data_IF_388820436468
#
_entry.id   IF_388820436468
#
_cell.length_a   1.000
_cell.length_b   1.000
_cell.length_c   1.000
_cell.angle_alpha   90.00
_cell.angle_beta   90.00
_cell.angle_gamma   90.00
#
_symmetry.space_group_name_H-M   'P 1'
#
loop_
_entity.id
_entity.type
_entity.pdbx_description
1 polymer ?
#
# COMPACT_ATOMS: atom_id res chain seq x y z
N UNK A 1 -28.66 -50.18 -22.10
CA UNK A 1 -28.85 -50.40 -20.83
C UNK A 1 -28.93 -49.38 -20.10
N UNK A 2 -29.55 -48.23 -19.79
CA UNK A 2 -30.22 -47.74 -18.78
C UNK A 2 -30.58 -47.64 -17.55
N UNK A 3 -30.48 -46.79 -17.04
CA UNK A 3 -30.38 -46.63 -15.61
C UNK A 3 -29.08 -45.64 -14.80
N UNK A 4 -29.38 -44.32 -13.86
CA UNK A 4 -30.31 -43.74 -13.35
C UNK A 4 -29.53 -42.53 -12.81
N UNK A 5 -30.43 -41.46 -13.12
CA UNK A 5 -30.42 -40.02 -12.49
C UNK A 5 -30.58 -40.35 -10.84
N UNK A 6 -29.80 -39.52 -9.68
CA UNK A 6 -30.36 -39.42 -8.73
C UNK A 6 -30.00 -37.81 -8.23
N UNK A 7 -30.89 -37.19 -8.56
CA UNK A 7 -30.53 -35.12 -7.79
C UNK A 7 -30.91 -35.27 -6.71
N UNK A 8 -29.97 -34.23 -6.14
CA UNK A 8 -30.41 -34.10 -4.68
C UNK A 8 -30.27 -32.50 -4.45
N UNK A 9 -31.54 -32.56 -4.39
CA UNK A 9 -31.91 -30.94 -3.95
C UNK A 9 -31.70 -30.62 -2.63
N UNK A 10 -30.72 -29.42 -2.43
CA UNK A 10 -30.29 -28.95 -0.91
C UNK A 10 -30.72 -27.40 -0.97
N UNK A 11 -31.64 -27.13 -0.65
CA UNK A 11 -32.08 -25.31 -0.55
C UNK A 11 -31.48 -25.43 0.92
N UNK A 12 -30.37 -24.29 1.04
CA UNK A 12 -30.21 -23.66 1.77
C UNK A 12 -30.73 -22.18 1.50
N UNK A 13 -31.42 -21.70 2.73
CA UNK A 13 -31.96 -21.10 2.97
C UNK A 13 -30.90 -20.05 4.32
N UNK A 14 -29.97 -18.63 3.87
CA UNK A 14 -29.53 -18.39 4.82
C UNK A 14 -30.45 -17.02 5.53
N UNK A 15 -31.27 -17.13 6.63
CA UNK A 15 -32.03 -16.03 7.29
C UNK A 15 -31.58 -14.75 6.97
N UNK A 16 -32.46 -13.87 6.65
CA UNK A 16 -32.14 -12.38 6.81
C UNK A 16 -31.73 -11.67 7.81
N UNK A 17 -30.81 -11.12 8.31
CA UNK A 17 -30.82 -10.45 9.74
C UNK A 17 -31.06 -8.96 9.24
N UNK A 18 -31.91 -8.52 9.38
CA UNK A 18 -32.10 -6.88 9.68
C UNK A 18 -31.44 -6.17 10.40
N UNK A 19 -30.88 -5.48 9.84
CA UNK A 19 -29.89 -4.63 10.15
C UNK A 19 -30.70 -3.30 10.31
N UNK A 20 -30.91 -2.50 11.62
CA UNK A 20 -31.47 -1.30 11.60
C UNK A 20 -31.31 -0.19 10.95
N UNK A 21 -31.87 -0.11 9.45
CA UNK A 21 -31.74 1.74 9.06
C UNK A 21 -31.59 2.79 10.21
N UNK A 22 -30.00 2.86 9.95
CA UNK A 22 -29.87 3.80 10.74
C UNK A 22 -29.74 5.53 9.29
N UNK A 23 -31.39 6.53 9.95
CA UNK A 23 -30.91 7.36 9.16
C UNK A 23 -29.85 8.14 9.28
N UNK A 24 -29.11 8.63 9.04
CA UNK A 24 -28.05 9.49 8.43
C UNK A 24 -28.66 11.11 8.89
N UNK A 25 -28.97 11.68 10.13
CA UNK A 25 -28.95 13.05 9.78
C UNK A 25 -27.49 13.76 10.62
N UNK A 26 -27.32 14.99 10.00
CA UNK A 26 -26.38 15.36 10.60
C UNK A 26 -25.44 15.99 11.32
N UNK A 27 -23.96 15.63 11.61
CA UNK A 27 -23.30 16.20 12.37
C UNK A 27 -24.15 16.62 14.15
N UNK A 28 -23.93 15.66 15.10
CA UNK A 28 -23.17 15.88 16.05
C UNK A 28 -23.59 14.54 17.44
N UNK A 29 -22.71 14.31 17.50
CA UNK A 29 -22.39 12.80 18.58
C UNK A 29 -23.36 13.02 19.79
N UNK A 30 -23.79 12.76 20.58
CA UNK A 30 -24.93 12.90 22.06
C UNK A 30 -24.46 11.66 21.82
N UNK A 31 -24.12 11.03 23.80
CA UNK A 31 -24.33 10.09 24.32
C UNK A 31 -25.09 10.55 25.07
N UNK A 32 -26.42 9.30 25.46
CA UNK A 32 -27.25 9.85 26.62
C UNK A 32 -26.85 9.07 27.85
N UNK A 33 -26.90 9.87 28.71
CA UNK A 33 -26.09 10.18 30.32
C UNK A 33 -26.84 10.38 31.12
N UNK A 34 -28.25 9.91 31.54
CA UNK A 34 -29.30 10.63 32.40
C UNK A 34 -29.90 11.69 32.38
N UNK A 35 -30.26 11.86 30.92
CA UNK A 35 -31.47 13.24 30.82
C UNK A 35 -30.54 14.29 29.93
N UNK A 36 -29.24 14.46 29.89
CA UNK A 36 -28.83 15.70 29.19
C UNK A 36 -27.75 14.92 28.17
N UNK A 37 -28.03 15.38 26.50
CA UNK A 37 -26.58 14.98 25.93
C UNK A 37 -26.05 16.06 26.00
N UNK A 38 -24.49 15.46 26.46
CA UNK A 38 -23.39 16.13 26.56
C UNK A 38 -22.37 16.09 25.03
N UNK A 39 -22.08 17.05 24.55
CA UNK A 39 -21.34 16.78 23.53
C UNK A 39 -20.08 16.58 24.03
N UNK A 40 -19.08 15.25 24.04
CA UNK A 40 -17.94 15.31 24.15
C UNK A 40 -17.39 15.81 23.54
N UNK A 41 -16.68 17.49 23.86
CA UNK A 41 -15.53 18.28 23.44
C UNK A 41 -14.72 17.56 23.78
N UNK A 42 -14.07 16.73 22.79
CA UNK A 42 -12.51 16.27 22.82
C UNK A 42 -11.87 17.04 23.18
N UNK A 43 -11.04 17.08 24.06
CA UNK A 43 -9.74 18.15 24.16
C UNK A 43 -8.86 18.15 23.26
N UNK A 44 -8.17 19.42 22.64
CA UNK A 44 -7.24 19.50 21.90
C UNK A 44 -6.13 18.80 22.49
N UNK A 45 -5.37 18.00 21.64
CA UNK A 45 -4.14 17.33 21.34
C UNK A 45 -3.29 18.61 22.25
N UNK A 46 -2.40 18.50 23.02
CA UNK A 46 -1.27 19.36 23.71
C UNK A 46 0.01 19.37 22.74
N UNK A 47 0.62 20.30 22.62
CA UNK A 47 2.00 20.07 22.19
C UNK A 47 2.92 19.03 22.62
N UNK A 48 2.61 18.90 24.49
CA UNK A 48 3.23 17.70 24.99
C UNK A 48 2.81 16.17 24.69
N UNK A 49 1.75 16.02 24.22
CA UNK A 49 0.73 14.96 23.51
C UNK A 49 1.63 14.61 22.65
N UNK A 50 1.59 15.46 21.60
CA UNK A 50 1.91 15.62 20.17
C UNK A 50 3.00 15.18 20.01
N UNK A 51 4.35 15.47 21.10
CA UNK A 51 6.08 15.42 20.95
C UNK A 51 6.17 13.79 21.57
N UNK A 52 4.72 13.58 22.40
CA UNK A 52 5.03 11.67 22.92
C UNK A 52 4.20 11.15 21.90
N UNK A 53 3.34 11.30 20.95
CA UNK A 53 2.76 10.54 20.08
C UNK A 53 3.99 10.73 18.81
N UNK A 54 4.51 11.94 18.30
CA UNK A 54 5.44 11.96 17.19
C UNK A 54 6.78 10.91 17.36
N UNK A 55 7.07 10.71 18.54
CA UNK A 55 7.88 10.11 19.59
C UNK A 55 8.26 8.82 18.40
N UNK A 56 6.69 8.08 19.34
CA UNK A 56 6.15 7.10 19.50
C UNK A 56 5.91 6.44 18.10
N UNK A 57 5.24 7.05 16.72
CA UNK A 57 5.26 7.01 15.55
C UNK A 57 6.47 6.70 14.90
N UNK A 58 7.92 7.84 15.19
CA UNK A 58 8.91 7.94 14.80
C UNK A 58 9.53 6.27 15.17
N UNK A 59 9.33 5.62 16.28
CA UNK A 59 9.98 4.72 17.26
C UNK A 59 9.43 3.22 16.44
N UNK A 60 8.40 3.59 15.96
CA UNK A 60 7.84 1.75 15.03
C UNK A 60 7.47 2.71 13.11
N UNK A 61 7.94 3.61 13.04
CA UNK A 61 7.91 3.60 11.92
C UNK A 61 8.87 4.20 10.78
N UNK A 62 9.72 4.49 11.25
CA UNK A 62 10.58 6.11 11.04
C UNK A 62 10.28 6.72 10.15
N UNK A 63 8.74 7.43 10.42
CA UNK A 63 8.44 8.76 9.34
C UNK A 63 8.21 9.69 10.98
N UNK A 64 8.80 10.78 10.16
CA UNK A 64 9.27 12.62 10.95
C UNK A 64 7.75 12.73 10.84
N UNK A 65 7.23 13.43 12.09
CA UNK A 65 5.88 14.33 11.78
C UNK A 65 6.55 15.69 12.61
N UNK A 66 6.59 16.91 11.14
CA UNK A 66 7.16 17.74 11.45
C UNK A 66 5.68 18.64 12.42
N UNK A 67 7.01 20.04 13.55
CA UNK A 67 6.12 20.53 14.39
C UNK A 67 4.58 21.15 14.00
N UNK A 68 4.48 21.64 12.59
CA UNK A 68 3.34 22.04 12.12
C UNK A 68 2.01 21.19 11.89
N UNK A 69 2.33 19.54 12.30
CA UNK A 69 1.45 19.22 11.92
C UNK A 69 0.49 18.56 12.98
N UNK A 70 0.18 19.16 13.95
CA UNK A 70 -0.46 18.79 15.51
C UNK A 70 -1.78 18.68 15.22
N UNK A 71 -2.73 19.44 14.37
CA UNK A 71 -3.60 19.49 13.96
C UNK A 71 -4.35 18.35 12.88
N UNK A 72 -3.43 18.42 12.02
CA UNK A 72 -3.36 16.61 11.10
C UNK A 72 -3.27 15.86 11.92
N UNK A 73 -2.56 15.20 12.53
CA UNK A 73 -2.28 14.43 14.16
C UNK A 73 -3.33 14.45 15.11
N UNK A 74 -4.02 15.53 15.76
CA UNK A 74 -4.60 15.44 16.04
C UNK A 74 -6.37 14.64 15.61
N UNK A 75 -7.29 15.35 14.21
CA UNK A 75 -8.17 14.84 13.77
C UNK A 75 -7.92 13.24 13.65
N UNK A 76 -6.76 12.86 13.21
CA UNK A 76 -6.53 11.85 12.83
C UNK A 76 -6.88 10.63 14.19
N UNK A 77 -6.06 10.69 15.64
CA UNK A 77 -6.28 10.27 16.74
C UNK A 77 -7.72 10.32 16.65
N UNK A 78 -8.31 11.92 16.95
CA UNK A 78 -9.49 11.53 17.44
C UNK A 78 -10.80 10.74 16.73
N UNK A 79 -10.31 10.29 15.65
CA UNK A 79 -11.07 9.15 14.68
C UNK A 79 -11.60 7.99 15.85
N UNK A 80 -10.31 8.00 15.89
CA UNK A 80 -9.79 6.38 16.76
C UNK A 80 -10.29 6.47 18.20
N UNK A 81 -10.55 7.94 18.86
CA UNK A 81 -10.70 7.70 20.23
C UNK A 81 -12.28 7.42 20.29
N UNK A 82 -12.81 8.09 18.99
CA UNK A 82 -14.39 7.58 19.00
C UNK A 82 -15.02 6.96 18.50
N UNK A 83 -14.15 5.81 17.76
CA UNK A 83 -14.28 4.41 17.30
C UNK A 83 -13.89 3.28 18.52
N UNK A 84 -13.08 4.04 19.46
CA UNK A 84 -12.96 3.01 21.29
C UNK A 84 -13.37 3.28 22.04
N UNK A 85 -14.35 4.33 22.19
CA UNK A 85 -15.35 5.05 23.02
C UNK A 85 -14.08 5.48 24.62
N UNK A 86 -13.13 6.46 24.08
CA UNK A 86 -11.88 6.73 24.64
C UNK A 86 -11.94 8.15 24.32
N UNK A 87 -12.10 8.80 25.83
CA UNK A 87 -12.19 10.87 26.30
C UNK A 87 -10.87 11.50 26.00
N UNK A 88 -10.13 10.67 25.94
CA UNK A 88 -8.64 11.71 26.42
C UNK A 88 -7.39 10.92 25.48
N UNK A 89 -6.86 12.08 24.73
CA UNK A 89 -4.97 11.51 24.25
C UNK A 89 -4.62 10.67 25.10
N UNK A 90 -4.08 10.92 26.20
CA UNK A 90 -3.35 10.82 27.45
C UNK A 90 -3.84 9.38 27.50
N UNK A 91 -4.80 8.71 27.92
CA UNK A 91 -5.63 7.17 28.46
C UNK A 91 -5.37 6.67 27.08
N UNK A 92 -5.71 7.19 25.66
CA UNK A 92 -5.44 6.60 24.79
C UNK A 92 -4.08 5.97 24.31
N UNK A 93 -2.80 6.97 24.60
CA UNK A 93 -1.32 7.33 24.47
C UNK A 93 -1.10 5.98 25.18
N UNK A 94 -1.64 5.90 26.58
CA UNK A 94 -1.27 4.74 27.80
C UNK A 94 -1.63 3.20 27.41
N UNK A 95 -2.89 3.62 26.93
CA UNK A 95 -3.70 1.98 26.23
C UNK A 95 -2.83 1.73 25.28
N UNK A 96 -2.24 2.33 24.05
CA UNK A 96 -1.87 2.18 22.86
C UNK A 96 -0.04 1.58 23.27
N UNK A 97 0.10 2.28 23.79
CA UNK A 97 1.80 1.92 24.21
C UNK A 97 1.88 0.79 25.35
N UNK A 98 1.00 0.62 26.20
CA UNK A 98 0.80 -0.66 26.83
C UNK A 98 0.70 -1.93 26.37
N UNK A 99 0.01 -2.30 25.04
CA UNK A 99 -0.49 -3.27 24.26
C UNK A 99 -2.05 -3.57 24.93
N UNK A 100 -2.74 -2.66 25.77
CA UNK A 100 -3.96 -2.64 26.11
C UNK A 100 -5.04 -3.14 25.21
N UNK A 101 -4.68 -2.54 24.03
CA UNK A 101 -5.92 -2.65 22.70
C UNK A 101 -5.54 -3.79 21.90
N UNK A 102 -5.58 -5.00 21.62
CA UNK A 102 -5.42 -5.73 20.66
C UNK A 102 -5.78 -5.24 19.15
N UNK A 103 -4.57 -5.78 18.20
CA UNK A 103 -4.83 -4.58 17.28
C UNK A 103 -4.59 -3.12 16.64
N UNK A 104 -4.62 -2.48 17.66
CA UNK A 104 -4.68 -0.78 17.70
C UNK A 104 -3.41 -0.65 17.17
N UNK A 105 -2.46 -0.78 17.97
CA UNK A 105 -1.26 -0.47 17.12
C UNK A 105 -1.27 -0.23 15.70
N UNK A 106 -1.93 -1.28 14.92
CA UNK A 106 -1.75 -1.38 13.44
C UNK A 106 -2.71 -0.55 13.02
N UNK A 107 -4.26 -0.15 13.82
CA UNK A 107 -5.18 0.32 12.99
C UNK A 107 -4.57 2.16 13.09
N UNK A 108 -3.59 2.16 14.59
CA UNK A 108 -2.98 3.89 14.50
C UNK A 108 -2.33 4.23 13.77
N UNK A 109 -1.22 3.24 13.35
CA UNK A 109 -0.06 3.64 12.43
C UNK A 109 -1.13 3.96 11.11
N UNK A 110 -2.25 2.69 10.36
CA UNK A 110 -3.02 3.32 9.45
C UNK A 110 -3.32 4.72 9.62
N UNK A 111 -4.33 4.69 10.90
CA UNK A 111 -4.44 6.41 11.21
C UNK A 111 -3.90 7.59 10.39
N UNK A 112 -2.44 7.45 10.89
CA UNK A 112 -1.25 8.25 11.06
C UNK A 112 -0.32 8.38 9.63
N UNK A 113 -0.68 7.56 8.50
CA UNK A 113 -0.12 7.49 7.03
C UNK A 113 -0.66 8.35 6.53
N UNK A 114 0.08 8.20 5.30
CA UNK A 114 -0.65 9.10 4.19
C UNK A 114 -0.32 8.37 3.08
N UNK A 115 -1.93 7.85 2.43
CA UNK A 115 -1.78 6.63 0.94
C UNK A 115 -2.37 6.75 0.21
N UNK A 116 -1.91 8.25 -0.72
CA UNK A 116 -2.41 8.51 -1.75
C UNK A 116 -1.32 8.26 -3.05
N UNK A 117 -2.32 7.15 -4.09
CA UNK A 117 -1.98 6.52 -4.84
C UNK A 117 -3.03 6.32 -5.86
N UNK A 118 -2.47 5.97 -7.21
CA UNK A 118 -3.15 6.00 -7.99
C UNK A 118 -2.70 5.07 -9.56
N UNK A 119 -3.57 4.70 -10.20
CA UNK A 119 -2.67 3.82 -11.90
C UNK A 119 -2.10 4.78 -12.81
N UNK A 120 -0.66 4.64 -13.20
CA UNK A 120 0.07 5.14 -13.75
C UNK A 120 0.42 6.22 -13.17
N UNK A 121 0.88 6.46 -12.04
CA UNK A 121 1.18 8.07 -11.27
C UNK A 121 3.11 7.57 -11.83
N UNK A 122 3.20 9.26 -12.26
CA UNK A 122 4.40 9.51 -13.33
C UNK A 122 4.73 8.67 -14.80
N UNK A 123 4.11 8.39 -15.47
CA UNK A 123 4.15 7.51 -16.84
C UNK A 123 5.34 7.38 -17.04
N UNK A 124 6.29 8.13 -17.16
CA UNK A 124 7.42 7.91 -17.75
C UNK A 124 8.38 6.76 -16.81
N UNK A 125 8.03 6.10 -15.49
CA UNK A 125 8.76 5.53 -14.76
C UNK A 125 8.26 3.77 -15.24
N UNK A 126 6.92 3.98 -16.04
CA UNK A 126 6.27 2.74 -16.73
C UNK A 126 6.10 2.56 -18.21
N UNK A 127 6.43 3.92 -18.91
CA UNK A 127 6.98 3.94 -20.27
C UNK A 127 8.76 3.72 -19.76
N UNK A 128 9.44 3.48 -19.29
CA UNK A 128 10.97 3.14 -19.16
C UNK A 128 10.80 1.35 -18.88
N UNK A 129 10.15 1.30 -17.82
CA UNK A 129 9.56 -0.07 -17.48
C UNK A 129 9.16 -1.14 -18.51
N UNK A 130 8.31 -1.07 -19.11
CA UNK A 130 7.96 -1.66 -20.46
C UNK A 130 8.38 -1.66 -22.01
N UNK A 131 9.27 0.02 -22.23
CA UNK A 131 9.44 -0.32 -23.38
C UNK A 131 11.47 -0.13 -22.97
N UNK A 132 12.32 -0.30 -22.02
CA UNK A 132 13.43 -0.63 -21.71
C UNK A 132 13.48 -1.81 -21.29
N UNK A 133 13.31 -1.58 -19.58
CA UNK A 133 13.72 -2.73 -18.53
C UNK A 133 13.50 -4.03 -18.89
N UNK A 134 12.05 -4.27 -19.86
CA UNK A 134 11.37 -5.64 -19.82
C UNK A 134 12.08 -6.09 -21.68
N UNK A 135 12.35 -5.64 -22.23
CA UNK A 135 12.94 -5.49 -24.03
C UNK A 135 14.48 -6.61 -23.23
N UNK A 136 15.18 -5.55 -22.69
CA UNK A 136 16.44 -5.73 -22.21
C UNK A 136 16.49 -6.68 -21.30
N UNK A 137 15.55 -7.19 -20.25
CA UNK A 137 15.93 -8.28 -19.45
C UNK A 137 15.23 -9.73 -20.56
N UNK A 138 14.17 -9.70 -21.33
CA UNK A 138 14.19 -10.84 -22.57
C UNK A 138 15.19 -10.77 -23.13
N UNK A 139 16.41 -10.10 -23.78
CA UNK A 139 17.48 -10.43 -24.53
C UNK A 139 18.33 -10.82 -23.34
N UNK A 140 18.78 -10.46 -22.50
CA UNK A 140 19.62 -11.24 -21.87
C UNK A 140 19.44 -12.73 -21.58
N UNK A 141 18.08 -12.91 -21.08
CA UNK A 141 17.79 -14.22 -21.00
C UNK A 141 17.90 -15.27 -22.69
N UNK A 142 17.78 -14.04 -23.34
CA UNK A 142 18.15 -15.30 -24.96
C UNK A 142 19.68 -15.43 -25.33
N UNK A 143 20.23 -14.63 -24.55
CA UNK A 143 21.79 -14.67 -24.35
C UNK A 143 22.31 -15.38 -23.56
N UNK A 144 21.30 -16.68 -22.80
CA UNK A 144 21.86 -17.12 -21.33
C UNK A 144 21.93 -16.74 -20.56
N UNK A 145 22.35 -15.33 -20.13
CA UNK A 145 22.85 -14.35 -19.09
C UNK A 145 22.00 -13.85 -18.18
N UNK A 146 21.05 -14.50 -17.96
CA UNK A 146 19.49 -14.14 -17.02
C UNK A 146 18.68 -15.35 -17.50
N UNK A 147 18.40 -16.09 -16.05
CA UNK A 147 17.78 -17.46 -15.63
C UNK A 147 15.84 -17.38 -16.25
N UNK A 148 15.34 -16.32 -16.82
CA UNK A 148 14.05 -16.53 -17.15
C UNK A 148 13.30 -16.09 -15.33
N UNK A 149 13.68 -15.33 -15.22
CA UNK A 149 12.44 -14.80 -13.85
C UNK A 149 13.02 -13.53 -13.67
N UNK A 150 11.70 -13.03 -13.28
CA UNK A 150 11.55 -11.66 -13.12
C UNK A 150 10.80 -11.52 -12.19
N UNK A 151 11.33 -10.53 -11.00
CA UNK A 151 11.15 -10.24 -9.98
C UNK A 151 11.09 -8.89 -9.63
N UNK A 152 10.40 -8.56 -9.56
CA UNK A 152 9.73 -6.93 -9.37
C UNK A 152 8.96 -6.19 -8.12
N UNK A 153 9.66 -5.48 -6.92
CA UNK A 153 9.16 -4.93 -5.93
C UNK A 153 8.19 -3.73 -5.99
N UNK A 154 7.40 -3.61 -5.38
CA UNK A 154 6.94 -2.27 -5.50
C UNK A 154 7.12 -1.81 -3.72
N UNK A 155 7.56 -1.25 -3.27
CA UNK A 155 8.27 -1.08 -1.81
C UNK A 155 7.21 -0.03 -1.25
N UNK A 156 6.29 0.21 -0.24
CA UNK A 156 5.60 1.17 -0.11
C UNK A 156 4.28 1.14 -1.22
N UNK A 157 3.80 0.32 -1.64
CA UNK A 157 2.68 -0.22 -2.53
C UNK A 157 1.61 0.61 -2.12
N UNK A 158 0.85 1.35 -1.11
CA UNK A 158 -0.38 1.46 -0.58
C UNK A 158 -1.67 0.71 -0.97
N UNK A 159 -2.58 1.21 -1.39
CA UNK A 159 -3.84 0.40 -2.01
C UNK A 159 -3.00 -0.56 -3.09
N UNK A 160 -1.85 -0.56 -3.42
CA UNK A 160 -2.01 -2.05 -4.70
C UNK A 160 -1.69 -1.18 -6.36
N UNK A 161 -2.07 0.06 -6.24
CA UNK A 161 -2.39 0.89 -7.77
C UNK A 161 -1.04 0.46 -8.60
N UNK A 162 0.48 0.61 -7.77
CA UNK A 162 1.68 0.79 -8.68
C UNK A 162 2.10 -0.68 -8.62
N UNK A 163 1.84 -1.26 -8.27
CA UNK A 163 1.96 -3.28 -8.23
C UNK A 163 1.10 -3.57 -9.66
N UNK A 164 -0.04 -3.42 -9.41
CA UNK A 164 -0.73 -3.67 -11.02
C UNK A 164 -0.49 -2.72 -12.00
N UNK A 165 -0.05 -1.35 -11.95
CA UNK A 165 0.00 -0.76 -13.00
C UNK A 165 1.78 -1.99 -13.76
N UNK A 166 2.55 -2.05 -12.83
CA UNK A 166 3.46 -3.15 -13.57
C UNK A 166 2.82 -4.26 -13.66
N UNK A 167 2.05 -5.16 -13.15
CA UNK A 167 1.30 -6.27 -13.67
C UNK A 167 0.43 -6.00 -15.09
N UNK A 168 0.11 -5.10 -15.47
CA UNK A 168 -0.53 -4.23 -16.50
C UNK A 168 0.77 -4.38 -17.35
N UNK A 169 1.58 -3.50 -17.34
CA UNK A 169 2.77 -3.37 -18.20
C UNK A 169 3.13 -5.12 -18.88
N UNK A 170 3.28 -5.55 -17.77
CA UNK A 170 3.95 -7.07 -18.13
C UNK A 170 2.75 -7.99 -18.75
N UNK A 171 1.51 -7.77 -18.34
CA UNK A 171 0.38 -8.84 -19.46
C UNK A 171 0.38 -8.28 -20.61
N UNK A 172 0.45 -6.91 -20.67
CA UNK A 172 0.73 -6.63 -21.96
C UNK A 172 1.66 -7.08 -23.50
N UNK A 173 2.97 -7.73 -22.63
CA UNK A 173 3.78 -8.10 -23.28
C UNK A 173 3.69 -9.46 -22.82
N UNK A 174 2.79 -10.00 -22.10
CA UNK A 174 3.02 -11.66 -21.63
C UNK A 174 3.12 -12.68 -22.60
N UNK A 175 2.99 -12.46 -23.69
CA UNK A 175 3.20 -13.36 -24.82
C UNK A 175 4.76 -13.39 -25.08
N UNK A 176 5.60 -12.72 -24.65
CA UNK A 176 6.63 -12.67 -24.80
C UNK A 176 7.44 -13.48 -23.77
N UNK A 177 6.89 -14.13 -22.68
CA UNK A 177 7.27 -14.23 -21.29
C UNK A 177 7.10 -15.63 -21.37
N UNK A 178 6.72 -16.77 -22.24
CA UNK A 178 6.64 -18.12 -22.28
C UNK A 178 8.01 -18.57 -21.36
N UNK A 179 7.37 -19.40 -20.52
CA UNK A 179 8.39 -20.28 -19.64
C UNK A 179 9.55 -19.36 -18.84
N UNK A 180 8.67 -18.20 -18.69
CA UNK A 180 9.22 -17.14 -17.57
C UNK A 180 8.51 -17.56 -15.63
N UNK A 181 9.11 -17.60 -15.29
CA UNK A 181 8.68 -16.90 -13.51
C UNK A 181 8.53 -15.42 -13.12
N UNK A 182 7.28 -15.64 -12.94
CA UNK A 182 7.28 -13.93 -12.48
C UNK A 182 6.58 -13.82 -11.29
N UNK A 183 7.57 -13.36 -10.72
CA UNK A 183 7.03 -12.68 -9.37
C UNK A 183 6.71 -10.95 -8.49
N UNK A 184 5.79 -10.57 -8.78
CA UNK A 184 5.38 -9.45 -8.34
C UNK A 184 4.83 -9.04 -6.48
N UNK A 185 6.21 -8.26 -6.28
CA UNK A 185 5.59 -8.36 -4.73
C UNK A 185 5.40 -6.90 -4.28
N UNK A 186 4.04 -6.58 -3.66
CA UNK A 186 3.80 -5.45 -2.73
C UNK A 186 4.16 -5.44 -1.89
N UNK A 187 4.23 -4.76 -0.94
CA UNK A 187 4.39 -4.40 0.35
C UNK A 187 4.50 -2.83 1.34
N UNK A 188 3.29 -2.40 2.20
CA UNK A 188 3.12 -1.75 2.92
C UNK A 188 3.51 -1.40 4.18
N UNK A 189 3.46 -0.81 5.14
CA UNK A 189 3.65 -0.77 6.52
C UNK A 189 2.02 -0.63 7.07
N UNK A 190 1.08 -0.12 6.01
CA UNK A 190 -0.49 -0.30 6.34
C UNK A 190 -1.13 -1.37 6.20
N UNK A 191 -1.60 -2.37 7.29
CA UNK A 191 -2.36 -3.67 7.02
C UNK A 191 -3.42 -3.18 6.21
N UNK A 192 -4.27 -1.86 6.32
CA UNK A 192 -5.46 -1.46 5.70
C UNK A 192 -5.44 -1.34 4.33
N UNK A 193 -4.35 -0.54 3.97
CA UNK A 193 -3.76 -0.62 2.42
C UNK A 193 -3.30 -2.07 2.03
N UNK A 194 -2.71 -2.81 2.65
CA UNK A 194 -2.46 -4.31 2.06
C UNK A 194 -3.64 -4.84 1.96
N UNK A 195 -4.99 -5.10 2.58
CA UNK A 195 -5.93 -5.78 2.64
C UNK A 195 -6.70 -5.17 1.18
N UNK A 196 -6.83 -3.90 1.23
CA UNK A 196 -7.49 -3.20 0.10
C UNK A 196 -6.84 -3.70 -1.31
N UNK A 197 -5.38 -4.01 -1.22
CA UNK A 197 -4.74 -4.36 -2.33
C UNK A 197 -4.63 -5.46 -2.79
N UNK A 198 -5.19 -6.57 -1.94
CA UNK A 198 -5.67 -8.12 -1.69
C UNK A 198 -7.67 -8.03 -2.57
N UNK A 199 -7.47 -7.05 -2.10
CA UNK A 199 -8.97 -6.88 -2.63
C UNK A 199 -9.46 -6.43 -4.12
N UNK A 200 -8.32 -5.75 -4.54
CA UNK A 200 -8.16 -5.12 -5.92
C UNK A 200 -9.20 -4.43 -6.50
N UNK A 201 -10.37 -3.58 -5.37
CA UNK A 201 -11.53 -2.54 -6.00
C UNK A 201 -11.00 -1.49 -5.65
N UNK A 202 -10.96 -0.72 -6.73
CA UNK A 202 -10.52 0.69 -6.69
C UNK A 202 -11.28 1.74 -6.96
N UNK A 203 -11.49 3.53 -6.72
CA UNK A 203 -11.76 4.18 -6.79
C UNK A 203 -12.69 4.72 -7.82
N UNK A 204 -12.76 5.70 -8.73
CA UNK A 204 -13.12 6.47 -9.83
C UNK A 204 -11.56 7.17 -9.86
N UNK A 205 -11.11 8.00 -8.67
CA UNK A 205 -10.15 9.02 -8.93
C UNK A 205 -8.75 7.79 -9.12
N UNK A 206 -8.22 6.79 -9.06
CA UNK A 206 -7.43 5.51 -8.51
C UNK A 206 -7.01 5.39 -10.49
N UNK A 207 -8.27 5.79 -11.44
CA UNK A 207 -8.30 5.18 -12.49
C UNK A 207 -8.27 6.49 -13.73
N UNK A 208 -8.09 7.48 -13.02
CA UNK A 208 -8.09 8.98 -13.70
C UNK A 208 -6.93 8.75 -14.83
N UNK A 209 -5.78 8.18 -14.61
CA UNK A 209 -4.83 7.98 -15.54
C UNK A 209 -4.79 6.62 -16.15
N UNK A 210 -6.15 6.17 -16.47
CA UNK A 210 -6.06 4.88 -16.89
C UNK A 210 -6.59 5.05 -18.49
N UNK A 211 -6.11 4.70 -20.00
CA UNK A 211 -6.97 4.75 -20.56
C UNK A 211 -8.02 3.75 -21.11
N UNK A 212 -8.66 4.22 -21.74
CA UNK A 212 -10.11 4.16 -21.86
C UNK A 212 -9.76 2.42 -22.04
N UNK A 213 -8.63 2.31 -23.46
CA UNK A 213 -8.77 0.68 -23.36
C UNK A 213 -8.00 -0.22 -22.68
N UNK A 214 -7.25 0.32 -22.01
CA UNK A 214 -6.72 -0.23 -20.62
C UNK A 214 -7.91 -0.73 -19.49
N UNK A 215 -8.71 0.38 -19.26
CA UNK A 215 -10.24 0.03 -18.27
C UNK A 215 -11.54 -0.86 -18.84
N UNK A 216 -11.24 -0.56 -20.40
CA UNK A 216 -12.31 -1.81 -20.58
C UNK A 216 -11.30 -3.58 -20.36
N UNK A 217 -10.21 -2.99 -21.02
CA UNK A 217 -8.89 -4.99 -21.08
C UNK A 217 -8.85 -5.06 -19.31
N UNK A 218 -8.88 -4.24 -18.40
CA UNK A 218 -8.30 -4.79 -17.03
C UNK A 218 -9.53 -4.35 -16.12
N UNK A 219 -10.51 -4.00 -16.03
CA UNK A 219 -11.08 -3.73 -15.31
C UNK A 219 -12.55 -3.73 -15.34
N UNK A 220 -13.19 -4.31 -14.47
CA UNK A 220 -15.03 -4.44 -14.43
C UNK A 220 -15.07 -3.35 -13.05
N UNK A 221 -16.48 -2.66 -13.94
CA UNK A 221 -17.41 -1.87 -13.01
C UNK A 221 -18.05 -2.41 -12.26
N UNK A 222 -17.95 -2.28 -10.46
CA UNK A 222 -19.00 -2.53 -9.59
C UNK A 222 -19.57 -1.53 -8.97
N UNK A 223 -20.75 -1.23 -9.84
CA UNK A 223 -21.90 -0.48 -9.06
C UNK A 223 -22.24 -0.46 -7.93
N UNK A 224 -22.14 -1.41 -7.09
CA UNK A 224 -22.90 -1.36 -5.59
C UNK A 224 -21.75 -1.06 -4.77
N UNK A 225 -20.38 -1.30 -5.15
CA UNK A 225 -19.17 -0.98 -4.59
C UNK A 225 -18.73 0.52 -5.24
N UNK A 226 -19.72 1.38 -5.64
CA UNK A 226 -19.21 2.08 -6.33
C UNK A 226 -17.47 2.60 -6.82
N UNK A 227 -17.09 1.34 -7.80
CA UNK A 227 -15.86 1.00 -8.02
C UNK A 227 -15.24 -0.09 -9.02
N UNK A 228 -14.35 -0.25 -8.98
CA UNK A 228 -13.93 -0.77 -10.65
C UNK A 228 -12.69 -2.06 -9.79
N UNK A 229 -13.20 -3.19 -10.09
CA UNK A 229 -12.16 -4.58 -9.51
C UNK A 229 -11.27 -4.70 -10.98
N UNK A 230 -9.88 -4.94 -10.43
CA UNK A 230 -9.23 -5.32 -11.37
C UNK A 230 -9.38 -6.86 -11.64
N UNK A 231 -8.90 -7.14 -13.02
CA UNK A 231 -8.88 -8.21 -13.63
C UNK A 231 -8.52 -9.36 -12.41
N UNK A 232 -9.28 -10.67 -11.62
CA UNK A 232 -8.47 -11.67 -11.24
C UNK A 232 -7.15 -12.36 -11.11
N UNK A 233 -7.15 -12.25 -13.05
CA UNK A 233 -5.69 -13.24 -13.39
C UNK A 233 -4.25 -12.01 -12.70
N UNK A 234 -4.72 -9.99 -12.79
CA UNK A 234 -3.70 -9.82 -12.48
C UNK A 234 -3.19 -9.22 -10.98
N UNK A 235 -4.72 -9.80 -10.28
CA UNK A 235 -4.14 -10.32 -8.75
C UNK A 235 -3.64 -11.67 -8.22
N UNK A 236 -3.86 -12.52 -9.34
CA UNK A 236 -2.83 -13.57 -8.89
C UNK A 236 -2.17 -13.37 -9.42
N UNK A 237 -1.03 -12.53 -9.84
CA UNK A 237 0.12 -12.46 -10.10
C UNK A 237 0.91 -11.90 -9.21
N UNK A 238 0.04 -10.94 -8.25
CA UNK A 238 0.74 -9.87 -7.43
C UNK A 238 0.58 -10.41 -5.82
N UNK A 239 1.93 -10.72 -5.16
CA UNK A 239 1.68 -11.02 -3.79
C UNK A 239 1.91 -9.73 -2.88
N UNK A 240 0.97 -9.52 -1.79
CA UNK A 240 1.10 -8.57 -1.03
C UNK A 240 1.03 -8.93 0.38
N UNK A 241 2.21 -8.27 1.15
CA UNK A 241 2.23 -8.16 2.70
C UNK A 241 3.01 -6.91 3.27
N UNK A 242 2.17 -7.37 4.53
CA UNK A 242 2.78 -6.00 5.68
C UNK A 242 4.00 -5.58 6.05
N UNK A 243 4.97 -4.98 5.44
CA UNK A 243 6.62 -4.60 5.93
C UNK A 243 6.86 -2.88 6.52
N UNK A 244 7.55 -2.93 6.81
CA UNK A 244 8.35 -1.97 7.44
C UNK A 244 9.45 -1.99 6.80
N UNK A 245 9.72 -0.68 5.65
CA UNK A 245 11.49 -0.49 5.34
C UNK A 245 12.29 -0.11 5.88
N UNK A 246 12.06 0.48 7.07
CA UNK A 246 13.21 0.06 8.03
C UNK A 246 13.40 -1.56 8.60
N UNK A 247 13.35 -2.20 8.01
CA UNK A 247 13.39 -4.21 8.17
C UNK A 247 13.94 -4.70 6.95
N UNK A 248 14.97 -5.51 6.92
CA UNK A 248 15.01 -6.09 5.81
C UNK A 248 14.13 -7.25 5.02
N UNK A 249 13.89 -7.26 4.09
CA UNK A 249 12.98 -7.93 3.40
C UNK A 249 13.14 -9.51 3.52
N UNK A 250 12.23 -9.82 3.84
CA UNK A 250 12.90 -11.75 3.36
C UNK A 250 12.10 -11.96 2.45
N UNK A 251 12.69 -11.73 1.02
CA UNK A 251 12.63 -12.39 -0.43
C UNK A 251 13.92 -12.17 -1.21
N UNK A 252 13.45 -12.89 -2.08
CA UNK A 252 14.62 -13.25 -3.40
C UNK A 252 15.06 -11.68 -4.05
N UNK A 253 16.18 -11.92 -4.21
CA UNK A 253 16.92 -10.26 -4.46
C UNK A 253 16.23 -10.03 -5.81
N UNK A 254 15.86 -8.74 -6.49
CA UNK A 254 14.77 -8.19 -7.09
C UNK A 254 15.77 -7.68 -8.23
N UNK A 255 14.97 -7.95 -9.29
CA UNK A 255 15.57 -7.40 -10.56
C UNK A 255 14.86 -5.97 -11.07
N UNK A 256 13.95 -6.01 -10.19
CA UNK A 256 13.53 -4.22 -9.93
C UNK A 256 12.57 -3.65 -9.10
N UNK A 257 13.15 -2.76 -8.23
CA UNK A 257 12.43 -2.00 -7.07
C UNK A 257 11.83 -0.68 -7.24
N UNK A 258 10.87 -0.41 -6.99
CA UNK A 258 9.97 0.97 -7.42
C UNK A 258 10.04 1.36 -5.84
N UNK A 259 10.34 2.57 -5.42
CA UNK A 259 10.23 3.12 -4.30
C UNK A 259 9.76 4.58 -4.68
N UNK A 260 8.78 4.87 -4.01
CA UNK A 260 7.90 6.10 -4.62
C UNK A 260 7.21 6.93 -3.98
N UNK A 261 7.34 8.16 -3.74
CA UNK A 261 6.97 9.29 -2.89
C UNK A 261 6.67 8.63 -1.17
N UNK A 262 7.42 7.99 -0.42
CA UNK A 262 7.64 7.64 0.83
C UNK A 262 8.81 8.20 1.32
N UNK A 263 10.34 8.38 0.97
CA UNK A 263 11.00 9.18 1.36
C UNK A 263 10.72 10.89 1.88
N UNK A 264 9.53 11.08 1.79
CA UNK A 264 8.87 12.36 1.87
C UNK A 264 8.99 12.64 3.15
N UNK A 265 8.25 11.76 4.06
CA UNK A 265 8.14 11.40 5.27
C UNK A 265 9.29 10.83 6.17
N UNK A 266 10.30 10.50 5.72
CA UNK A 266 11.40 9.95 6.66
C UNK A 266 12.81 11.47 6.83
N UNK A 267 13.28 11.02 8.00
CA UNK A 267 14.95 11.97 8.08
C UNK A 267 15.52 11.08 7.60
N UNK A 268 16.91 11.56 7.92
CA UNK A 268 17.87 11.43 7.01
C UNK A 268 18.05 10.39 7.31
N UNK A 269 18.24 9.38 9.07
CA UNK A 269 18.71 8.08 9.10
C UNK A 269 17.94 7.34 9.07
N UNK A 270 16.67 7.04 9.02
CA UNK A 270 15.53 6.24 8.74
C UNK A 270 15.73 6.10 7.06
N UNK A 271 15.94 7.19 6.55
CA UNK A 271 16.54 7.40 4.89
C UNK A 271 17.46 6.45 4.59
N UNK A 272 18.96 6.65 5.46
CA UNK A 272 19.66 5.83 5.41
C UNK A 272 19.67 4.35 5.47
N UNK A 273 18.52 3.37 6.69
CA UNK A 273 18.31 2.83 6.95
C UNK A 273 17.90 2.10 5.82
N UNK A 274 16.64 2.61 5.40
CA UNK A 274 15.73 1.66 4.29
C UNK A 274 16.40 1.69 3.03
N UNK A 275 17.11 2.70 2.82
CA UNK A 275 17.96 2.52 1.28
C UNK A 275 18.96 1.56 1.35
N UNK A 276 19.44 1.54 2.47
CA UNK A 276 20.60 0.15 2.23
C UNK A 276 19.74 -1.11 2.63
N UNK A 277 18.50 -1.53 3.33
CA UNK A 277 17.70 -2.43 2.87
C UNK A 277 17.22 -2.89 1.02
N UNK A 278 16.74 -1.43 1.12
CA UNK A 278 16.40 -1.72 -0.48
C UNK A 278 17.86 -2.00 -1.73
N UNK A 279 19.07 -1.74 -1.14
CA UNK A 279 20.01 -1.98 -2.06
C UNK A 279 20.32 -3.41 -1.92
N UNK A 280 20.21 -3.68 -0.52
CA UNK A 280 20.62 -5.04 -0.26
C UNK A 280 19.49 -6.27 -0.83
N UNK A 281 18.54 -6.05 -1.34
CA UNK A 281 17.68 -6.30 -1.68
C UNK A 281 17.60 -6.79 -3.45
N UNK A 282 18.18 -5.72 -4.02
CA UNK A 282 18.52 -5.72 -5.54
C UNK A 282 19.78 -6.63 -5.77
N UNK A 283 19.29 -7.40 -6.51
CA UNK A 283 20.31 -8.30 -7.22
C UNK A 283 21.25 -7.84 -8.61
N UNK A 284 22.73 -7.90 -8.31
CA UNK A 284 23.33 -7.53 -9.60
C UNK A 284 23.12 -7.11 -10.79
N UNK A 285 23.16 -5.85 -11.41
CA UNK A 285 22.46 -5.45 -12.09
C UNK A 285 20.80 -5.24 -12.26
N UNK A 286 20.40 -5.38 -10.78
CA UNK A 286 19.22 -4.90 -10.66
C UNK A 286 18.62 -3.46 -10.85
N UNK A 287 17.85 -2.75 -10.95
CA UNK A 287 16.97 -1.28 -11.29
C UNK A 287 16.50 -0.92 -9.67
N UNK A 288 16.91 0.11 -9.25
CA UNK A 288 16.30 0.77 -8.50
C UNK A 288 15.59 1.87 -8.99
N UNK A 289 13.78 2.20 -8.90
CA UNK A 289 12.96 3.88 -9.78
C UNK A 289 12.47 4.35 -8.43
N UNK A 290 13.55 5.39 -8.34
CA UNK A 290 13.03 6.53 -7.09
C UNK A 290 11.89 7.48 -7.59
N UNK A 291 11.07 8.03 -6.67
CA UNK A 291 9.89 9.17 -6.92
C UNK A 291 11.09 10.61 -7.30
N UNK A 292 10.88 11.44 -8.05
CA UNK A 292 11.16 12.68 -8.00
C UNK A 292 11.35 13.62 -6.43
N UNK A 293 10.82 13.73 -5.73
CA UNK A 293 10.46 14.21 -4.51
C UNK A 293 10.76 13.51 -3.16
N UNK A 294 12.14 12.04 -2.87
CA UNK A 294 11.95 11.36 -2.66
C UNK A 294 13.64 11.74 -1.36
N UNK A 295 14.14 12.76 -2.36
CA UNK A 295 15.53 13.67 -1.77
C UNK A 295 16.32 12.22 -1.28
N UNK A 296 16.64 11.36 -2.18
CA UNK A 296 17.87 10.13 -1.12
C UNK A 296 18.87 9.60 -1.90
N UNK A 297 18.85 11.09 -3.31
CA UNK A 297 19.99 10.75 -3.95
C UNK A 297 21.46 11.04 -3.55
N UNK A 298 22.21 11.75 -2.70
CA UNK A 298 22.85 11.29 -2.01
C UNK A 298 23.26 10.52 -1.19
N UNK A 299 22.03 9.04 -1.32
CA UNK A 299 22.26 8.13 0.12
C UNK A 299 22.45 6.57 -1.25
N UNK A 300 22.63 7.48 -2.74
CA UNK A 300 22.09 6.48 -3.04
C UNK A 300 23.89 5.72 -4.52
N UNK A 301 25.46 6.65 -3.46
CA UNK A 301 26.37 6.15 -4.26
C UNK A 301 26.71 4.84 -4.30
N UNK A 302 26.79 3.79 -4.05
CA UNK A 302 26.93 2.05 -4.07
C UNK A 302 25.78 1.69 -5.36
N UNK A 303 25.05 2.78 -6.55
CA UNK A 303 24.44 2.34 -7.54
C UNK A 303 25.12 3.14 -8.35
N UNK A 304 24.92 2.88 -9.79
CA UNK A 304 25.45 3.43 -10.78
C UNK A 304 23.75 4.43 -11.21
N UNK A 305 24.27 5.87 -11.29
CA UNK A 305 22.90 6.48 -11.87
C UNK A 305 22.82 6.44 -13.42
N UNK A 306 21.34 6.26 -13.92
CA UNK A 306 21.17 5.95 -15.15
C UNK A 306 20.26 6.99 -15.83
N UNK A 307 19.63 7.84 -14.56
CA UNK A 307 18.82 8.98 -15.06
C UNK A 307 18.09 9.55 -13.61
N UNK A 308 17.05 10.86 -13.53
CA UNK A 308 17.22 11.25 -12.87
C UNK A 308 16.46 10.35 -12.03
N UNK A 309 15.48 9.30 -12.31
CA UNK A 309 14.96 8.25 -11.40
C UNK A 309 15.21 7.11 -11.21
N UNK A 310 16.34 6.63 -12.17
CA UNK A 310 16.89 5.28 -12.39
C UNK A 310 18.08 5.39 -11.78
N UNK A 311 18.14 4.22 -10.91
CA UNK A 311 19.61 3.58 -10.30
C UNK A 311 19.90 2.17 -10.63
N UNK A 312 21.11 2.01 -10.81
CA UNK A 312 21.60 0.00 -11.32
C UNK A 312 22.57 -0.18 -10.46
N UNK A 313 22.28 -1.22 -9.85
CA UNK A 313 23.35 -2.64 -8.76
C UNK A 313 24.26 -2.62 -9.80
N UNK A 314 25.22 -2.02 -9.55
CA UNK A 314 26.79 -2.69 -10.45
C UNK A 314 26.39 -4.46 -10.35
N UNK A 315 27.48 -4.92 -10.88
CA UNK A 315 27.21 -6.56 -11.72
C UNK A 315 28.17 -7.40 -10.26
#
# INVERSE_FOLDING_TARGET
MVRAAAAISGRYYPGRVELPQRRFCGSQHATWAGGRWTTMELTKLTEEEFDRFRTFIYGKTGIRMADGKITLLSNRIRRRLRDLGIDSFEDYYHQLTRDRLPGELEQFIDAVTTNETHFFRTGGHFDWFSGAFLPELLNRAAEKKHDRSLRVWSAACSSGEELYTLAICIDEMLHRFGGWRISLLGSDISETMITAAKRGVFPDRSLEHVSAERRRKYFTHLPDENGWAIRPRLVQMCEFQRHNLLDPIAAARQDCIFIRNVFIYFDRESKKKAVRNLIDALAPGGFLVVGPADGIYDLLGDLEKKSIFLYEKPL
#
